data_IF_548466408820
#
_entry.id   IF_548466408820
#
_cell.length_a   1.000
_cell.length_b   1.000
_cell.length_c   1.000
_cell.angle_alpha   90.00
_cell.angle_beta   90.00
_cell.angle_gamma   90.00
#
_symmetry.space_group_name_H-M   'P 1'
#
loop_
_entity.id
_entity.type
_entity.pdbx_description
1 polymer ?
#
# COMPACT_ATOMS: atom_id res chain seq x y z
N UNK A 1 -9.21 -29.61 -6.09
CA UNK A 1 -8.07 -30.59 -5.43
C UNK A 1 -8.60 -29.70 -4.02
N UNK A 2 -8.94 -30.00 -2.73
CA UNK A 2 -9.30 -29.18 -1.43
C UNK A 2 -7.61 -29.37 -0.84
N UNK A 3 -7.40 -27.89 -1.01
CA UNK A 3 -5.57 -27.66 -0.10
C UNK A 3 -6.10 -27.45 1.64
N UNK A 4 -5.91 -28.62 2.19
CA UNK A 4 -6.12 -29.19 3.46
C UNK A 4 -5.01 -28.40 4.46
N UNK A 5 -5.49 -27.48 5.12
CA UNK A 5 -4.27 -26.05 5.79
C UNK A 5 -4.39 -27.28 7.52
N UNK A 6 -2.98 -27.64 7.35
CA UNK A 6 -2.32 -28.72 8.81
C UNK A 6 -1.97 -27.69 9.87
N UNK A 7 -1.96 -26.41 9.42
CA UNK A 7 -1.15 -25.36 10.20
C UNK A 7 -2.50 -24.95 11.86
N UNK A 8 -2.43 -24.90 12.86
CA UNK A 8 -3.27 -24.83 13.68
C UNK A 8 -3.32 -22.86 13.84
N UNK A 9 -2.79 -22.27 13.68
CA UNK A 9 -2.16 -20.64 13.70
C UNK A 9 -3.78 -20.18 12.26
N UNK A 10 -3.83 -21.15 11.49
CA UNK A 10 -4.31 -20.07 10.14
C UNK A 10 -5.63 -21.37 10.23
N UNK A 11 -6.02 -22.27 10.91
CA UNK A 11 -7.33 -22.82 11.66
C UNK A 11 -8.25 -21.76 12.33
N UNK A 12 -7.25 -21.29 13.30
CA UNK A 12 -7.71 -20.66 14.35
C UNK A 12 -8.05 -18.75 13.59
N UNK A 13 -7.03 -18.67 13.15
CA UNK A 13 -7.49 -17.34 12.26
C UNK A 13 -8.52 -17.53 11.23
N UNK A 14 -8.96 -18.51 10.23
CA UNK A 14 -9.94 -18.57 9.60
C UNK A 14 -11.54 -18.84 10.80
N UNK A 15 -11.42 -19.41 11.35
CA UNK A 15 -12.81 -20.04 12.36
C UNK A 15 -12.87 -18.48 13.50
N UNK A 16 -11.64 -17.57 13.32
CA UNK A 16 -12.05 -16.47 14.26
C UNK A 16 -13.00 -15.40 12.89
N UNK A 17 -12.55 -15.37 11.77
CA UNK A 17 -13.00 -14.49 10.63
C UNK A 17 -14.41 -15.05 10.19
N UNK A 18 -14.60 -16.54 10.29
CA UNK A 18 -16.04 -16.74 10.37
C UNK A 18 -16.62 -16.39 11.35
N UNK A 19 -16.48 -16.91 12.32
CA UNK A 19 -17.41 -16.21 13.51
C UNK A 19 -17.49 -14.67 13.75
N UNK A 20 -16.77 -13.77 13.29
CA UNK A 20 -16.76 -12.10 13.06
C UNK A 20 -17.68 -11.94 11.80
N UNK A 21 -17.88 -12.62 10.99
CA UNK A 21 -19.04 -12.75 9.72
C UNK A 21 -20.04 -13.56 9.54
N UNK A 22 -19.63 -13.99 10.48
CA UNK A 22 -21.51 -15.21 11.16
C UNK A 22 -21.66 -16.19 9.38
N UNK A 23 -20.79 -16.42 8.78
CA UNK A 23 -20.40 -17.07 7.89
C UNK A 23 -19.40 -18.37 7.63
N UNK A 24 -19.79 -19.40 6.92
CA UNK A 24 -19.64 -20.59 7.05
C UNK A 24 -17.30 -20.03 6.32
N UNK A 25 -16.71 -20.76 6.79
CA UNK A 25 -15.30 -20.87 7.05
C UNK A 25 -14.54 -20.71 6.01
N UNK A 26 -15.22 -21.90 5.00
CA UNK A 26 -14.74 -21.49 3.63
C UNK A 26 -15.33 -20.48 2.70
N UNK A 27 -16.32 -19.83 2.80
CA UNK A 27 -17.05 -18.59 2.02
C UNK A 27 -16.01 -17.67 2.64
N UNK A 28 -15.76 -17.24 4.49
CA UNK A 28 -14.85 -16.33 4.66
C UNK A 28 -13.75 -16.44 4.27
N UNK A 29 -13.02 -17.53 3.83
CA UNK A 29 -11.65 -17.99 3.31
C UNK A 29 -11.41 -17.31 2.09
N UNK A 30 -12.33 -17.66 0.97
CA UNK A 30 -12.87 -17.36 -0.30
C UNK A 30 -12.92 -15.46 -0.18
N UNK A 31 -13.84 -15.25 0.33
CA UNK A 31 -13.91 -13.72 0.23
C UNK A 31 -13.08 -12.99 0.73
N UNK A 32 -11.99 -13.23 1.70
CA UNK A 32 -10.88 -12.52 2.42
C UNK A 32 -9.67 -12.72 1.18
N UNK A 33 -9.73 -14.22 0.48
CA UNK A 33 -8.24 -14.04 -0.67
C UNK A 33 -8.94 -13.28 -1.70
N UNK A 34 -9.77 -13.14 -2.02
CA UNK A 34 -10.28 -12.79 -3.35
C UNK A 34 -10.28 -10.87 -3.11
N UNK A 35 -10.15 -10.29 -1.67
CA UNK A 35 -10.16 -8.81 -1.43
C UNK A 35 -8.88 -8.81 -1.79
N UNK A 36 -7.76 -9.73 -0.87
CA UNK A 36 -6.66 -9.46 -1.12
C UNK A 36 -5.87 -9.99 -2.47
N UNK A 37 -6.41 -10.16 -3.57
CA UNK A 37 -6.12 -10.73 -4.94
C UNK A 37 -6.53 -8.83 -5.27
N UNK A 38 -7.70 -8.19 -4.97
CA UNK A 38 -7.56 -7.46 -5.44
C UNK A 38 -7.10 -6.10 -4.92
N UNK A 39 -7.15 -6.47 -4.10
CA UNK A 39 -5.72 -5.30 -3.36
C UNK A 39 -4.21 -5.04 -3.94
N UNK A 40 -3.86 -6.61 -3.86
CA UNK A 40 -2.69 -6.69 -4.69
C UNK A 40 -2.76 -6.14 -6.33
N UNK A 41 -3.66 -6.31 -6.89
CA UNK A 41 -3.78 -5.87 -8.43
C UNK A 41 -4.45 -4.32 -8.75
N UNK A 42 -4.99 -3.90 -7.37
CA UNK A 42 -5.14 -2.53 -7.48
C UNK A 42 -4.37 -1.72 -7.05
N UNK A 43 -2.66 -2.47 -6.12
CA UNK A 43 -1.54 -2.17 -6.15
C UNK A 43 -0.97 -0.75 -6.81
N UNK A 44 -1.63 0.14 -7.33
CA UNK A 44 -0.61 1.45 -8.44
C UNK A 44 0.42 1.55 -7.55
N UNK A 45 1.71 0.92 -8.28
CA UNK A 45 2.85 1.35 -8.61
C UNK A 45 3.12 2.68 -7.90
N UNK A 46 4.04 2.88 -6.94
CA UNK A 46 4.40 4.04 -6.31
C UNK A 46 4.79 5.32 -7.25
N UNK A 47 5.45 4.78 -8.44
CA UNK A 47 5.61 5.80 -9.80
C UNK A 47 4.82 6.36 -10.35
N UNK A 48 3.47 5.89 -10.72
CA UNK A 48 2.13 5.72 -10.81
C UNK A 48 1.34 6.96 -9.65
N UNK A 49 1.61 6.76 -8.37
CA UNK A 49 0.77 7.48 -7.42
C UNK A 49 1.25 8.65 -7.37
N UNK A 50 3.27 8.79 -7.68
CA UNK A 50 3.76 10.03 -7.44
C UNK A 50 3.37 10.72 -9.12
N UNK A 51 3.47 10.48 -9.91
CA UNK A 51 3.39 11.09 -11.04
C UNK A 51 2.39 12.08 -11.46
N UNK A 52 1.56 11.90 -10.43
CA UNK A 52 0.45 13.73 -10.08
C UNK A 52 1.15 15.16 -9.53
N UNK A 53 1.76 14.63 -8.68
CA UNK A 53 2.80 15.60 -7.78
C UNK A 53 3.84 15.97 -8.72
N UNK A 54 4.63 15.20 -9.91
CA UNK A 54 5.41 15.80 -10.37
C UNK A 54 5.12 16.23 -11.47
N UNK A 55 4.02 15.74 -12.22
CA UNK A 55 3.26 16.66 -12.86
C UNK A 55 2.98 18.33 -12.48
N UNK A 56 2.39 18.31 -11.00
CA UNK A 56 2.82 19.95 -10.70
C UNK A 56 3.66 20.50 -10.11
N UNK A 57 4.49 19.43 -10.28
CA UNK A 57 5.90 20.64 -9.79
C UNK A 57 6.18 20.64 -11.24
N UNK A 58 6.71 19.88 -12.41
CA UNK A 58 6.86 20.01 -13.46
C UNK A 58 6.16 21.52 -14.51
N UNK A 59 5.03 21.67 -14.11
CA UNK A 59 4.48 23.27 -14.79
C UNK A 59 4.37 24.15 -14.13
N UNK A 60 5.71 24.31 -13.06
CA UNK A 60 6.15 25.30 -11.98
C UNK A 60 7.03 25.97 -12.96
N UNK A 61 6.88 27.07 -13.90
CA UNK A 61 7.89 27.79 -13.80
C UNK A 61 9.36 27.88 -13.58
N UNK A 62 10.42 27.82 -13.98
CA UNK A 62 11.65 27.67 -13.57
C UNK A 62 12.17 29.05 -13.13
N UNK A 63 12.69 29.43 -11.84
CA UNK A 63 12.29 30.58 -10.78
C UNK A 63 14.09 31.16 -11.05
N UNK A 64 14.98 30.72 -12.04
CA UNK A 64 16.71 30.27 -12.19
C UNK A 64 17.13 30.32 -11.08
N UNK A 65 16.95 30.16 -9.72
CA UNK A 65 17.94 30.19 -8.39
C UNK A 65 18.18 28.94 -8.41
N UNK A 66 19.36 28.57 -7.88
CA UNK A 66 19.89 27.66 -7.49
C UNK A 66 20.26 26.83 -6.36
N UNK A 67 19.28 26.07 -6.01
CA UNK A 67 19.12 25.57 -4.73
C UNK A 67 20.77 24.27 -4.12
N UNK A 68 21.65 25.36 -4.32
CA UNK A 68 22.73 24.48 -3.94
C UNK A 68 23.10 24.65 -2.20
N UNK A 69 24.35 23.95 -1.88
CA UNK A 69 24.77 23.84 -0.79
C UNK A 69 24.59 24.88 0.45
N UNK A 70 24.41 25.50 -0.13
CA UNK A 70 24.68 27.22 0.66
C UNK A 70 22.99 27.40 1.38
N UNK A 71 22.69 27.14 -0.03
CA UNK A 71 21.07 27.11 -0.07
C UNK A 71 20.23 26.68 1.52
N UNK A 72 20.64 25.21 1.28
CA UNK A 72 20.19 24.33 2.24
C UNK A 72 20.90 23.97 3.55
N UNK A 73 21.87 24.97 3.63
CA UNK A 73 22.78 25.02 5.08
C UNK A 73 22.24 26.59 5.53
N UNK A 74 21.42 27.38 4.86
CA UNK A 74 20.51 28.73 5.68
C UNK A 74 19.25 28.11 5.74
N UNK A 75 18.65 27.03 4.86
CA UNK A 75 17.45 26.91 5.67
C UNK A 75 17.48 25.43 6.50
N UNK A 76 18.45 24.91 6.39
CA UNK A 76 18.19 23.83 7.88
C UNK A 76 19.00 24.65 9.35
N UNK A 77 19.55 25.97 9.23
CA UNK A 77 19.90 26.43 10.06
C UNK A 77 21.28 25.90 10.97
N UNK A 78 21.96 24.98 9.81
CA UNK A 78 23.55 24.81 9.79
C UNK A 78 24.61 26.15 9.63
N UNK A 79 24.20 26.99 9.06
CA UNK A 79 24.74 28.44 9.11
C UNK A 79 26.19 28.82 10.30
#
# INVERSE_FOLDING_TARGET
MAYNIKDPDTDRISRELAALKGKPILDCIREACEHEIQRERLKTPLWERVQPLLDRIACAPKTGLTADKAFFDDLSGDA
#
